data_IF_151259585979
#
_entry.id   IF_151259585979
#
_cell.length_a   1.000
_cell.length_b   1.000
_cell.length_c   1.000
_cell.angle_alpha   90.00
_cell.angle_beta   90.00
_cell.angle_gamma   90.00
#
_symmetry.space_group_name_H-M   'P 1'
#
loop_
_entity.id
_entity.type
_entity.pdbx_description
1 polymer ?
#
# COMPACT_ATOMS: atom_id res chain seq x y z
N UNK A 1 -4.88 -4.59 36.26
CA UNK A 1 -4.95 -3.99 36.23
C UNK A 1 -5.28 -3.88 35.60
N UNK A 2 -5.80 -3.00 35.43
CA UNK A 2 -6.51 -2.73 35.13
C UNK A 2 -6.53 -2.24 34.01
N UNK A 3 -6.61 -1.50 34.30
CA UNK A 3 -6.73 -0.22 32.90
C UNK A 3 -6.24 -0.81 31.80
N UNK A 4 -5.18 -1.64 32.15
CA UNK A 4 -4.60 -1.79 30.54
C UNK A 4 -5.34 -2.79 29.54
N UNK A 5 -5.72 -3.87 30.25
CA UNK A 5 -6.98 -4.81 30.11
C UNK A 5 -7.87 -4.66 28.92
N UNK A 6 -8.43 -3.36 29.11
CA UNK A 6 -9.63 -2.79 28.36
C UNK A 6 -8.88 -2.09 26.75
N UNK A 7 -7.14 -1.77 26.76
CA UNK A 7 -7.02 -1.60 25.58
C UNK A 7 -7.35 -2.19 24.97
N UNK A 8 -8.13 -1.46 23.21
CA UNK A 8 -7.90 -2.27 21.99
C UNK A 8 -6.92 -2.02 21.81
N UNK A 9 -5.55 -2.70 21.04
CA UNK A 9 -4.59 -2.40 20.13
C UNK A 9 -5.47 -1.44 18.67
N UNK A 10 -5.17 0.28 18.75
CA UNK A 10 -5.36 0.40 17.50
C UNK A 10 -4.80 0.29 16.50
N UNK A 11 -4.90 0.20 15.18
CA UNK A 11 -4.72 -0.29 14.05
C UNK A 11 -3.35 0.94 13.68
N UNK A 12 -2.94 0.58 13.36
CA UNK A 12 -1.35 1.76 12.83
C UNK A 12 -1.36 1.72 11.80
N UNK A 13 -1.17 2.89 11.11
CA UNK A 13 -0.76 3.27 9.98
C UNK A 13 0.61 2.45 9.39
N UNK A 14 0.52 1.38 8.36
CA UNK A 14 1.81 1.14 8.19
C UNK A 14 2.73 2.26 7.01
N UNK A 15 3.15 2.94 7.04
CA UNK A 15 3.55 3.94 6.32
C UNK A 15 4.83 3.58 5.48
N UNK A 16 4.20 2.20 4.70
CA UNK A 16 5.26 1.51 4.06
C UNK A 16 4.93 2.09 2.46
N UNK A 17 5.91 2.60 1.87
CA UNK A 17 5.92 3.04 0.60
C UNK A 17 7.20 2.59 -0.38
N UNK A 18 6.15 1.76 -1.62
CA UNK A 18 6.69 0.98 -2.32
C UNK A 18 6.84 1.78 -3.37
N UNK A 19 8.09 2.29 -3.90
CA UNK A 19 8.04 2.96 -4.96
C UNK A 19 7.93 2.39 -6.90
N UNK A 20 7.56 3.24 -7.78
CA UNK A 20 7.28 2.77 -9.03
C UNK A 20 8.04 3.81 -9.66
N UNK A 21 8.30 3.42 -11.08
CA UNK A 21 8.75 4.16 -11.72
C UNK A 21 7.71 4.60 -12.81
N UNK A 22 8.54 5.77 -13.74
CA UNK A 22 7.35 6.66 -14.15
C UNK A 22 6.30 5.23 -15.13
N UNK A 23 5.06 5.70 -15.18
CA UNK A 23 4.14 5.12 -15.87
C UNK A 23 4.17 3.35 -15.61
N UNK A 24 4.82 3.15 -15.28
CA UNK A 24 4.57 1.62 -14.23
C UNK A 24 4.44 1.55 -13.16
N UNK A 25 3.80 -0.09 -13.40
CA UNK A 25 2.64 -0.88 -12.02
C UNK A 25 3.57 -2.12 -11.49
N UNK A 26 4.85 -1.96 -12.40
CA UNK A 26 5.71 -3.56 -12.15
C UNK A 26 6.56 -3.50 -10.86
N UNK A 27 6.73 -4.18 -9.95
CA UNK A 27 7.52 -4.21 -8.64
C UNK A 27 8.69 -4.43 -9.05
N UNK A 28 9.48 -3.08 -8.29
CA UNK A 28 11.23 -3.05 -8.50
C UNK A 28 11.58 -4.08 -7.59
N UNK A 29 12.79 -4.65 -8.39
CA UNK A 29 13.60 -5.44 -7.38
C UNK A 29 13.83 -5.18 -5.88
N UNK A 30 14.20 -3.54 -5.85
CA UNK A 30 14.66 -2.55 -4.74
C UNK A 30 13.43 -2.62 -3.86
N UNK A 31 12.45 -3.16 -3.96
CA UNK A 31 10.91 -2.95 -3.52
C UNK A 31 11.04 -4.61 -2.82
N UNK A 32 11.59 -5.80 -3.01
CA UNK A 32 11.27 -7.13 -2.67
C UNK A 32 11.52 -7.37 -0.99
N UNK A 33 13.07 -6.53 -0.57
CA UNK A 33 12.94 -6.70 0.98
C UNK A 33 12.16 -6.31 1.88
N UNK A 34 11.48 -5.34 1.27
CA UNK A 34 10.56 -4.51 2.54
C UNK A 34 9.21 -5.31 1.90
N UNK A 35 8.92 -6.05 0.78
CA UNK A 35 7.54 -6.74 0.77
C UNK A 35 7.56 -8.07 1.11
N UNK A 36 8.90 -8.46 1.00
CA UNK A 36 9.34 -10.07 2.01
C UNK A 36 8.71 -9.55 3.18
N UNK A 37 9.04 -8.56 4.17
CA UNK A 37 9.28 -8.58 5.84
C UNK A 37 7.74 -8.18 5.93
N UNK A 38 6.96 -7.26 5.03
CA UNK A 38 5.31 -7.01 4.93
C UNK A 38 4.51 -8.85 5.26
N UNK A 39 5.00 -9.11 3.91
CA UNK A 39 4.35 -10.72 4.13
C UNK A 39 4.68 -11.57 5.26
N UNK A 40 5.64 -11.41 5.64
CA UNK A 40 5.94 -12.04 7.29
C UNK A 40 5.23 -11.42 8.19
N UNK A 41 5.11 -10.40 8.32
CA UNK A 41 4.33 -9.55 9.38
C UNK A 41 2.49 -9.81 9.26
N UNK A 42 2.20 -9.77 7.95
CA UNK A 42 0.59 -10.30 7.46
C UNK A 42 0.47 -11.39 8.10
N UNK A 43 1.55 -12.23 7.58
CA UNK A 43 1.11 -13.56 8.30
C UNK A 43 1.51 -14.01 9.66
N UNK A 44 1.47 -13.39 10.43
CA UNK A 44 2.20 -13.55 11.96
C UNK A 44 0.58 -13.92 12.25
N UNK A 45 0.46 -14.49 13.40
CA UNK A 45 -0.70 -15.21 13.81
C UNK A 45 -1.65 -13.97 14.57
N UNK A 46 -0.76 -13.16 15.05
CA UNK A 46 -1.24 -12.08 15.88
C UNK A 46 -1.92 -10.97 15.11
N UNK A 47 -1.54 -10.77 14.15
CA UNK A 47 -2.65 -9.66 13.06
C UNK A 47 -3.43 -10.57 12.06
N UNK A 48 -3.00 -12.07 12.12
CA UNK A 48 -4.72 -12.86 11.06
C UNK A 48 -5.46 -11.66 10.62
N UNK A 49 -6.31 -11.34 11.78
CA UNK A 49 -7.69 -11.00 11.92
C UNK A 49 -7.55 -9.24 11.30
N UNK A 50 -6.40 -8.70 11.30
CA UNK A 50 -6.42 -7.02 10.55
C UNK A 50 -6.09 -7.64 8.82
N UNK A 51 -7.33 -6.63 9.04
CA UNK A 51 -7.40 -6.37 7.17
C UNK A 51 -6.41 -4.68 6.83
N UNK A 52 -5.95 -4.98 5.69
CA UNK A 52 -4.92 -3.75 5.21
C UNK A 52 -6.05 -3.27 3.49
N UNK A 53 -5.63 -1.85 3.76
CA UNK A 53 -5.94 -1.13 2.90
C UNK A 53 -4.87 -1.07 1.83
N UNK A 54 -4.62 -1.04 0.61
CA UNK A 54 -3.68 -0.64 0.26
C UNK A 54 -3.70 -0.14 -1.23
N UNK A 55 -3.55 1.56 -1.58
CA UNK A 55 -3.74 2.33 -1.99
C UNK A 55 -2.49 3.06 -3.24
N UNK A 56 -2.82 2.96 -4.28
CA UNK A 56 -1.84 3.16 -5.33
C UNK A 56 -2.46 4.79 -5.67
N UNK A 57 -0.59 5.66 -5.75
CA UNK A 57 -1.11 6.86 -6.31
C UNK A 57 -0.02 6.69 -7.53
N UNK A 58 -0.08 8.02 -7.90
CA UNK A 58 0.94 8.38 -8.98
C UNK A 58 1.53 9.90 -8.54
N UNK A 59 2.02 10.50 -9.49
CA UNK A 59 2.56 11.52 -9.60
C UNK A 59 1.66 12.38 -10.48
N UNK A 60 1.59 13.55 -10.55
CA UNK A 60 0.64 14.39 -11.59
C UNK A 60 0.66 14.45 -12.90
N UNK A 61 2.14 13.77 -13.53
CA UNK A 61 2.02 13.87 -14.87
C UNK A 61 0.81 12.93 -15.62
N UNK A 62 0.90 13.71 -16.73
CA UNK A 62 -0.33 13.23 -17.45
C UNK A 62 -1.87 13.28 -16.84
N UNK A 63 -2.85 12.78 -17.36
CA UNK A 63 -4.04 12.72 -17.49
C UNK A 63 -4.52 11.99 -16.26
N UNK A 64 -5.58 12.84 -15.34
CA UNK A 64 -6.12 12.45 -14.56
C UNK A 64 -6.73 10.94 -14.20
N UNK A 65 -7.58 10.53 -15.68
CA UNK A 65 -8.27 8.95 -15.88
C UNK A 65 -6.57 8.33 -16.31
N UNK A 66 -5.91 8.67 -16.91
CA UNK A 66 -4.72 7.80 -17.09
C UNK A 66 -4.50 7.47 -15.39
N UNK A 67 -4.15 8.03 -14.54
CA UNK A 67 -3.54 8.02 -13.71
C UNK A 67 -4.30 7.48 -12.33
N UNK A 68 -5.55 7.34 -12.91
CA UNK A 68 -6.46 6.44 -12.08
C UNK A 68 -6.21 5.20 -12.62
N UNK A 69 -6.07 4.85 -13.46
CA UNK A 69 -6.05 3.75 -13.66
C UNK A 69 -4.62 2.97 -13.55
N UNK A 70 -3.43 3.80 -13.72
CA UNK A 70 -2.27 3.74 -13.31
C UNK A 70 -1.99 3.19 -11.62
N UNK A 71 -2.60 4.11 -10.93
CA UNK A 71 -2.70 3.76 -9.84
C UNK A 71 -3.60 2.96 -9.07
N UNK A 72 -4.38 2.17 -9.95
CA UNK A 72 -5.24 1.03 -9.44
C UNK A 72 -4.44 -0.04 -9.99
N UNK A 73 -3.34 -0.58 -10.97
CA UNK A 73 -2.78 -1.39 -11.00
C UNK A 73 -1.33 -1.41 -10.64
N UNK A 74 -0.87 0.08 -10.04
CA UNK A 74 0.20 0.08 -9.30
C UNK A 74 -0.20 -1.14 -7.68
N UNK A 75 -1.62 -0.85 -7.02
CA UNK A 75 -2.27 -1.21 -5.86
C UNK A 75 -2.52 -2.85 -6.16
N UNK A 76 -3.24 -3.51 -7.25
CA UNK A 76 -2.84 -4.59 -7.71
C UNK A 76 -1.93 -5.75 -7.78
N UNK A 77 -1.08 -4.83 -8.52
CA UNK A 77 0.65 -5.18 -8.18
C UNK A 77 0.71 -5.91 -6.87
N UNK A 78 0.76 -5.18 -5.82
CA UNK A 78 1.66 -4.92 -4.53
C UNK A 78 0.16 -6.26 -4.30
N UNK A 79 -1.29 -6.01 -4.14
CA UNK A 79 -2.02 -7.39 -3.92
C UNK A 79 -1.87 -8.86 -4.54
N UNK A 80 -1.42 -8.65 -5.51
CA UNK A 80 -0.72 -9.99 -6.29
C UNK A 80 0.13 -10.30 -5.90
N UNK A 81 1.49 -9.55 -5.73
CA UNK A 81 2.50 -10.53 -4.86
C UNK A 81 2.28 -11.09 -3.49
N UNK A 82 1.21 -10.42 -2.50
CA UNK A 82 0.86 -10.33 -1.48
C UNK A 82 0.12 -11.78 -1.11
N UNK A 83 -0.77 -11.67 -1.98
CA UNK A 83 -1.35 -13.10 -2.47
C UNK A 83 -0.91 -14.70 -2.45
N UNK A 84 0.22 -13.97 -4.03
CA UNK A 84 1.08 -15.40 -4.40
C UNK A 84 1.60 -15.42 -3.33
N UNK A 85 2.15 -14.85 -1.88
CA UNK A 85 2.48 -15.73 -0.82
C UNK A 85 2.56 -15.84 0.19
N UNK A 86 0.92 -15.95 -0.18
CA UNK A 86 -0.11 -16.56 1.18
C UNK A 86 -0.62 -16.03 2.07
N UNK A 87 -0.67 -14.78 1.84
CA UNK A 87 -1.94 -13.45 2.24
C UNK A 87 -3.24 -13.67 2.01
N UNK A 88 -4.04 -13.77 2.50
CA UNK A 88 -5.72 -14.25 2.31
C UNK A 88 -5.97 -12.99 1.58
N UNK A 89 -6.16 -12.82 0.10
CA UNK A 89 -6.97 -12.05 -0.35
C UNK A 89 -7.92 -11.30 -0.02
N UNK A 90 -8.65 -12.19 1.14
CA UNK A 90 -9.95 -10.97 1.85
C UNK A 90 -9.52 -10.27 2.89
N UNK A 91 -8.49 -10.24 3.03
CA UNK A 91 -7.71 -9.37 4.20
C UNK A 91 -7.54 -7.83 3.70
N UNK A 92 -7.13 -8.36 2.09
CA UNK A 92 -6.54 -6.90 1.40
C UNK A 92 -8.40 -6.11 0.43
N UNK A 93 -7.48 -4.75 0.24
CA UNK A 93 -8.63 -3.80 -0.56
C UNK A 93 -7.58 -3.14 -1.25
N UNK A 94 -7.77 -3.07 -2.18
CA UNK A 94 -7.29 -2.14 -2.76
C UNK A 94 -7.84 -0.81 -3.97
N UNK A 95 -7.33 0.45 -4.15
CA UNK A 95 -7.67 1.62 -4.04
C UNK A 95 -7.41 2.49 -4.98
N UNK A 96 -7.32 2.53 -6.45
CA UNK A 96 -6.67 3.27 -6.53
C UNK A 96 -6.70 5.43 -6.67
N UNK A 97 -5.70 5.60 -6.45
CA UNK A 97 -5.72 7.57 -6.19
C UNK A 97 -5.73 8.33 -7.07
N UNK A 98 -4.77 7.88 -8.01
CA UNK A 98 -4.44 8.39 -9.00
C UNK A 98 -3.51 9.43 -8.16
N UNK A 99 -3.41 10.88 -8.93
CA UNK A 99 -2.97 11.85 -8.34
C UNK A 99 -3.51 13.12 -7.49
N UNK A 100 -4.80 12.23 -6.93
CA UNK A 100 -5.15 13.19 -6.06
C UNK A 100 -4.81 13.40 -4.52
N UNK A 101 -3.54 12.96 -4.28
CA UNK A 101 -3.32 13.25 -3.21
C UNK A 101 -2.01 12.71 -2.93
N UNK A 102 -1.19 14.20 -3.70
CA UNK A 102 0.30 13.79 -3.75
C UNK A 102 0.67 14.24 -2.52
N UNK A 103 1.61 12.99 -1.98
CA UNK A 103 2.98 13.14 -0.87
C UNK A 103 3.86 14.31 -0.64
N UNK A 104 4.01 15.13 -2.16
CA UNK A 104 4.66 16.07 -2.15
C UNK A 104 3.80 16.95 -3.16
N UNK A 105 3.09 18.08 -2.54
CA UNK A 105 2.04 18.51 -3.51
C UNK A 105 2.74 19.74 -3.86
N UNK A 106 3.98 20.27 -2.93
CA UNK A 106 4.67 21.42 -3.71
C UNK A 106 5.73 20.93 -4.44
N UNK A 107 5.95 19.67 -5.25
CA UNK A 107 6.36 18.72 -6.09
C UNK A 107 5.70 17.61 -6.56
N UNK A 108 4.48 18.16 -7.73
CA UNK A 108 3.81 17.13 -8.15
C UNK A 108 4.54 16.21 -8.98
N UNK A 109 5.17 16.32 -9.43
CA UNK A 109 5.91 15.41 -10.67
C UNK A 109 6.84 14.73 -10.00
N UNK A 110 7.22 14.84 -8.70
CA UNK A 110 8.11 14.05 -7.89
C UNK A 110 8.67 12.81 -7.65
N UNK A 111 9.23 11.64 -7.89
CA UNK A 111 9.35 10.51 -7.67
C UNK A 111 8.37 10.48 -6.53
N UNK A 112 8.30 10.36 -5.58
CA UNK A 112 7.82 9.88 -3.91
C UNK A 112 6.68 10.16 -4.37
N UNK A 113 5.99 10.61 -5.35
CA UNK A 113 4.22 10.42 -5.51
C UNK A 113 3.54 9.38 -6.38
N UNK A 114 4.87 8.47 -6.73
CA UNK A 114 4.49 7.52 -7.40
C UNK A 114 5.04 6.36 -6.42
N UNK A 115 3.68 5.69 -5.69
CA UNK A 115 3.67 5.01 -4.61
C UNK A 115 2.71 3.96 -4.15
N UNK A 116 2.66 3.11 -3.58
CA UNK A 116 1.88 2.31 -2.79
C UNK A 116 1.92 2.01 -1.43
N UNK A 117 0.82 3.08 -0.43
CA UNK A 117 0.79 2.84 0.57
C UNK A 117 0.25 1.64 1.06
N UNK A 118 0.18 1.31 2.50
CA UNK A 118 -0.13 -0.05 2.95
C UNK A 118 -0.72 0.76 4.25
N UNK A 119 -2.08 1.18 4.62
CA UNK A 119 -2.24 0.88 5.98
C UNK A 119 -3.40 -0.27 6.47
N UNK A 120 -3.31 0.16 7.88
CA UNK A 120 -4.30 -1.35 8.52
C UNK A 120 -5.98 -0.40 8.74
N UNK A 121 -7.01 -1.60 8.51
CA UNK A 121 -8.15 -0.92 8.37
C UNK A 121 -8.70 -1.84 9.64
N UNK A 122 -9.35 -0.72 10.48
CA UNK A 122 -10.54 -1.04 11.82
C UNK A 122 -11.20 -2.17 11.27
#
# INVERSE_FOLDING_TARGET
SMGSRNIIPQPKSINLVIQFDLDSAKLKPDSMPLLSSLVEAMKNDRLAAIKFKVEGHTDAQGSEQHNLKLSQSRANSVMAYLTSQGVDKERLSGEGKGFSNLLLPEKPKAAENRRVRITTQP
#
